data_IF_816137516736
#
_entry.id   IF_816137516736
#
_cell.length_a   1.000
_cell.length_b   1.000
_cell.length_c   1.000
_cell.angle_alpha   90.00
_cell.angle_beta   90.00
_cell.angle_gamma   90.00
#
_symmetry.space_group_name_H-M   'P 1'
#
loop_
_entity.id
_entity.type
_entity.pdbx_description
1 polymer ?
#
# COMPACT_ATOMS: atom_id res chain seq x y z
N UNK A 1 -11.55 -20.14 22.09
CA UNK A 1 -11.78 -19.34 22.96
C UNK A 1 -10.71 -18.36 23.75
N UNK A 2 -9.95 -18.47 22.89
CA UNK A 2 -8.48 -17.25 23.49
C UNK A 2 -8.59 -15.56 22.71
N UNK A 3 -10.31 -15.34 22.28
CA UNK A 3 -10.42 -13.68 21.49
C UNK A 3 -9.35 -12.66 22.01
N UNK A 4 -9.96 -12.68 23.27
CA UNK A 4 -9.25 -11.36 24.11
C UNK A 4 -7.80 -11.17 24.54
N UNK A 5 -7.02 -12.59 24.40
CA UNK A 5 -5.61 -12.63 24.35
C UNK A 5 -5.50 -12.28 22.99
N UNK A 6 -6.04 -13.24 22.14
CA UNK A 6 -5.41 -12.68 20.32
C UNK A 6 -5.44 -11.15 20.16
N UNK A 7 -6.87 -10.12 20.64
CA UNK A 7 -6.93 -9.07 20.66
C UNK A 7 -6.11 -8.23 21.27
N UNK A 8 -5.63 -8.47 22.49
CA UNK A 8 -4.74 -7.97 22.91
C UNK A 8 -3.12 -7.88 22.49
N UNK A 9 -3.02 -9.24 22.37
CA UNK A 9 -1.24 -9.24 21.66
C UNK A 9 -1.32 -8.71 20.08
N UNK A 10 -2.59 -8.56 19.19
CA UNK A 10 -2.10 -7.72 17.82
C UNK A 10 -2.27 -6.15 18.55
N UNK A 11 -3.25 -5.78 19.03
CA UNK A 11 -2.74 -4.39 19.96
C UNK A 11 -1.39 -3.59 20.10
N UNK A 12 -0.88 -4.77 21.05
CA UNK A 12 0.70 -4.83 21.73
C UNK A 12 1.55 -4.77 20.99
N UNK A 13 1.57 -5.85 19.70
CA UNK A 13 2.39 -6.30 18.34
C UNK A 13 2.23 -5.03 17.39
N UNK A 14 1.36 -4.35 17.35
CA UNK A 14 1.14 -2.87 16.50
C UNK A 14 1.76 -1.80 16.94
N UNK A 15 1.47 -1.51 18.28
CA UNK A 15 2.16 -0.77 18.77
C UNK A 15 3.43 -0.67 19.03
N UNK A 16 4.39 -1.93 19.31
CA UNK A 16 6.03 -1.84 19.20
C UNK A 16 6.37 -1.95 17.74
N UNK A 17 5.58 -2.60 17.14
CA UNK A 17 6.25 -2.60 15.25
C UNK A 17 6.14 -1.44 14.75
N UNK A 18 5.11 -0.36 14.99
CA UNK A 18 4.76 0.98 14.74
C UNK A 18 5.82 1.72 15.20
N UNK A 19 6.29 1.36 16.77
CA UNK A 19 7.45 2.38 17.41
C UNK A 19 8.86 2.19 16.70
N UNK A 20 9.56 0.95 16.63
CA UNK A 20 10.32 0.18 15.63
C UNK A 20 10.44 0.66 14.16
N UNK A 21 9.48 0.82 13.15
CA UNK A 21 8.84 1.46 12.23
C UNK A 21 9.50 2.88 11.88
N UNK A 22 8.95 4.00 13.35
CA UNK A 22 8.79 5.36 13.22
C UNK A 22 10.87 5.48 13.82
N UNK A 23 11.25 4.43 14.45
CA UNK A 23 12.31 5.03 14.86
C UNK A 23 13.33 4.57 13.93
N UNK A 24 13.23 3.58 12.94
CA UNK A 24 14.27 3.20 11.62
C UNK A 24 13.36 4.28 10.72
N UNK A 25 12.35 4.61 10.21
CA UNK A 25 12.35 5.80 9.76
C UNK A 25 12.94 7.01 9.48
N UNK A 26 12.97 7.48 11.56
CA UNK A 26 13.25 8.54 11.42
C UNK A 26 14.63 8.84 11.07
N UNK A 27 15.89 7.59 11.67
CA UNK A 27 17.19 7.21 11.24
C UNK A 27 17.56 7.70 10.17
N UNK A 28 16.99 6.33 8.98
CA UNK A 28 16.97 6.40 7.96
C UNK A 28 17.07 6.97 6.75
N UNK A 29 15.50 7.36 6.85
CA UNK A 29 14.90 8.31 5.56
C UNK A 29 15.82 9.82 5.56
N UNK A 30 16.27 10.48 5.92
CA UNK A 30 17.57 11.67 6.27
C UNK A 30 18.09 11.43 5.17
N UNK A 31 18.89 9.86 5.52
CA UNK A 31 20.47 9.90 4.56
C UNK A 31 20.05 9.00 3.42
N UNK A 32 18.84 8.44 3.03
CA UNK A 32 18.40 8.27 1.34
C UNK A 32 17.77 9.44 1.15
N UNK A 33 17.60 10.67 1.66
CA UNK A 33 17.43 11.79 0.89
C UNK A 33 18.35 12.66 0.37
N UNK A 34 19.61 12.22 1.34
CA UNK A 34 20.76 12.84 1.04
C UNK A 34 21.34 11.83 -0.03
N UNK A 35 21.13 10.92 0.16
CA UNK A 35 21.67 10.05 -1.73
C UNK A 35 20.81 10.41 -2.57
N UNK A 36 19.46 10.63 -2.60
CA UNK A 36 18.60 11.05 -3.32
C UNK A 36 18.80 11.80 -4.12
N UNK A 37 19.28 13.58 -3.53
CA UNK A 37 19.84 14.60 -3.76
C UNK A 37 20.74 14.54 -4.84
N UNK A 38 21.43 13.24 -5.22
CA UNK A 38 22.32 12.82 -6.54
C UNK A 38 21.68 12.42 -7.75
N UNK A 39 20.80 12.14 -7.89
CA UNK A 39 19.06 11.95 -8.90
C UNK A 39 19.38 12.84 -9.70
N UNK A 40 19.51 12.64 -10.88
CA UNK A 40 18.89 13.11 -12.04
C UNK A 40 17.60 12.64 -12.36
N UNK A 41 17.01 13.55 -13.66
CA UNK A 41 15.48 12.63 -14.15
C UNK A 41 16.04 11.49 -14.71
N UNK A 42 17.19 10.66 -14.83
CA UNK A 42 17.15 9.42 -15.61
C UNK A 42 16.32 8.73 -14.50
N UNK A 43 17.50 8.67 -13.36
CA UNK A 43 17.41 8.05 -12.12
C UNK A 43 15.92 7.71 -11.84
N UNK A 44 15.21 9.11 -11.57
CA UNK A 44 13.60 9.39 -11.10
C UNK A 44 12.68 8.72 -12.27
N UNK A 45 12.91 8.57 -13.53
CA UNK A 45 12.30 7.90 -14.37
C UNK A 45 12.81 6.03 -13.81
N UNK A 46 13.60 5.49 -13.70
CA UNK A 46 14.42 4.58 -13.41
C UNK A 46 13.22 3.71 -12.32
N UNK A 47 13.39 4.88 -11.34
CA UNK A 47 12.79 5.27 -9.58
C UNK A 47 11.10 4.67 -10.33
N UNK A 48 10.77 5.32 -10.85
CA UNK A 48 9.27 5.22 -11.29
C UNK A 48 9.06 3.99 -12.05
N UNK A 49 9.51 3.47 -12.69
CA UNK A 49 9.72 2.27 -13.58
C UNK A 49 9.59 0.88 -12.39
N UNK A 50 10.77 1.10 -12.05
CA UNK A 50 10.85 0.20 -10.94
C UNK A 50 10.02 0.21 -9.58
N UNK A 51 9.10 0.89 -9.11
CA UNK A 51 8.19 1.03 -8.54
C UNK A 51 7.20 0.39 -8.78
N UNK A 52 6.39 0.82 -10.66
CA UNK A 52 5.53 0.34 -11.04
C UNK A 52 5.70 -1.59 -11.27
N UNK A 53 6.92 -1.73 -11.54
CA UNK A 53 7.08 -3.52 -12.03
C UNK A 53 7.30 -4.07 -10.39
N UNK A 54 7.49 -3.60 -9.38
CA UNK A 54 7.24 -4.24 -8.07
C UNK A 54 6.25 -4.38 -7.75
N UNK A 55 5.20 -3.68 -7.48
CA UNK A 55 3.58 -3.60 -7.63
C UNK A 55 3.07 -4.52 -8.90
N UNK A 56 2.92 -4.11 -9.73
CA UNK A 56 2.91 -5.58 -10.57
C UNK A 56 3.42 -6.83 -10.06
N UNK A 57 4.49 -6.95 -9.69
CA UNK A 57 5.07 -8.27 -9.21
C UNK A 57 3.92 -9.09 -8.29
N UNK A 58 3.54 -8.22 -6.96
CA UNK A 58 3.24 -8.31 -5.86
C UNK A 58 1.56 -8.95 -5.87
N UNK A 59 1.22 -7.55 -6.61
CA UNK A 59 -0.57 -7.63 -6.94
C UNK A 59 -1.01 -8.50 -7.78
N UNK A 60 -1.58 -9.53 -6.41
CA UNK A 60 -2.34 -10.62 -7.47
C UNK A 60 -2.34 -12.14 -8.39
N UNK A 61 -3.16 -12.80 -8.24
CA UNK A 61 -3.14 -13.84 -8.96
C UNK A 61 -2.16 -14.29 -10.31
N UNK A 62 -2.08 -13.21 -11.13
CA UNK A 62 -2.08 -13.27 -12.46
C UNK A 62 -0.81 -11.65 -12.97
N UNK A 63 0.12 -11.90 -13.40
CA UNK A 63 0.79 -10.62 -13.70
C UNK A 63 0.55 -10.07 -14.51
N UNK A 64 0.06 -10.77 -15.23
CA UNK A 64 -0.81 -10.42 -16.75
C UNK A 64 -1.78 -9.16 -16.28
N UNK A 65 -2.46 -9.36 -15.53
CA UNK A 65 -3.28 -8.89 -14.80
C UNK A 65 -3.07 -7.54 -14.08
N UNK A 66 -1.60 -7.54 -13.50
CA UNK A 66 -1.19 -6.59 -13.09
C UNK A 66 -0.62 -5.78 -14.02
N UNK A 67 0.20 -6.03 -14.72
CA UNK A 67 0.52 -5.17 -15.97
C UNK A 67 -0.55 -4.72 -16.52
N UNK A 68 -1.93 -5.28 -16.72
CA UNK A 68 -3.02 -4.57 -17.56
C UNK A 68 -3.51 -3.80 -16.71
N UNK A 69 -3.82 -3.57 -15.41
CA UNK A 69 -3.98 -2.98 -14.40
C UNK A 69 -2.95 -1.80 -14.40
N UNK A 70 -2.17 -1.65 -14.09
CA UNK A 70 -0.75 -0.38 -14.88
C UNK A 70 -1.05 -0.60 -15.56
N UNK A 71 -0.93 -0.82 -17.01
CA UNK A 71 -1.09 0.42 -18.13
C UNK A 71 -2.88 0.76 -18.09
N UNK A 72 -3.52 0.52 -17.53
CA UNK A 72 -5.12 1.45 -17.46
C UNK A 72 -4.73 2.38 -16.41
N UNK A 73 -3.63 2.29 -15.49
CA UNK A 73 -3.40 3.35 -14.97
C UNK A 73 -2.92 4.71 -15.38
N UNK A 74 -1.39 4.13 -16.31
CA UNK A 74 -1.14 4.97 -17.20
C UNK A 74 -1.43 5.51 -18.15
N UNK A 75 -2.49 4.79 -19.11
CA UNK A 75 -3.64 5.59 -19.51
C UNK A 75 -4.62 6.45 -19.19
N UNK A 76 -5.00 6.17 -18.01
CA UNK A 76 -5.69 7.23 -17.39
C UNK A 76 -4.82 8.67 -17.15
N UNK A 77 -3.37 8.52 -16.90
CA UNK A 77 -2.62 9.76 -16.23
C UNK A 77 -2.49 10.48 -17.25
N UNK A 78 -2.78 9.96 -18.76
CA UNK A 78 -2.36 10.88 -20.10
C UNK A 78 -4.06 11.77 -20.10
N UNK A 79 -4.92 11.46 -19.23
CA UNK A 79 -6.01 12.61 -19.32
C UNK A 79 -5.40 13.57 -18.51
N UNK A 80 -6.05 15.06 -18.79
CA UNK A 80 -5.56 16.06 -18.61
C UNK A 80 -4.63 17.30 -19.79
N UNK A 81 -3.37 18.12 -18.81
CA UNK A 81 -2.69 19.17 -19.22
C UNK A 81 -0.97 18.14 -19.47
N UNK A 82 -0.62 18.29 -20.23
CA UNK A 82 0.68 17.82 -20.39
C UNK A 82 1.50 18.65 -19.79
N UNK A 83 2.55 17.93 -18.65
CA UNK A 83 3.58 18.62 -17.89
C UNK A 83 4.04 19.45 -17.96
N UNK A 84 4.41 19.65 -19.58
CA UNK A 84 6.04 20.26 -19.86
C UNK A 84 5.04 21.46 -20.99
N UNK A 85 4.04 20.65 -22.30
CA UNK A 85 3.60 22.09 -23.29
C UNK A 85 2.46 22.50 -22.28
N UNK A 86 1.50 22.23 -21.73
CA UNK A 86 0.61 22.55 -20.77
C UNK A 86 -0.50 21.88 -21.82
N UNK A 87 -0.46 21.33 -23.01
CA UNK A 87 -1.65 21.38 -23.94
C UNK A 87 -2.87 20.42 -23.32
N UNK A 88 -3.83 20.60 -23.52
CA UNK A 88 -5.18 19.67 -23.33
C UNK A 88 -5.44 18.75 -23.19
N UNK A 89 -5.00 17.25 -22.59
CA UNK A 89 -5.07 15.61 -23.93
C UNK A 89 -5.95 15.69 -23.12
N UNK A 90 -7.32 14.61 -23.84
CA UNK A 90 -8.21 13.86 -23.55
C UNK A 90 -9.05 14.53 -22.28
N UNK A 91 -9.18 15.51 -22.16
CA UNK A 91 -10.16 16.38 -21.56
C UNK A 91 -11.77 16.47 -22.28
N UNK A 92 -11.84 15.59 -23.49
CA UNK A 92 -13.23 15.98 -23.67
C UNK A 92 -13.96 17.17 -23.63
N UNK A 93 -13.65 17.95 -23.81
CA UNK A 93 -14.59 19.79 -23.65
C UNK A 93 -14.53 19.83 -22.17
N UNK A 94 -14.14 19.03 -21.34
CA UNK A 94 -14.66 18.78 -19.98
C UNK A 94 -13.47 20.01 -19.11
N UNK A 95 -13.61 20.83 -18.70
CA UNK A 95 -12.62 22.05 -18.26
C UNK A 95 -12.10 21.52 -16.75
N UNK A 96 -12.90 20.69 -16.43
CA UNK A 96 -12.65 19.79 -14.70
C UNK A 96 -11.64 18.39 -14.92
N UNK A 97 -11.70 17.90 -16.56
CA UNK A 97 -10.58 17.30 -16.81
C UNK A 97 -9.13 17.86 -16.82
N UNK A 98 -9.14 19.06 -16.85
CA UNK A 98 -7.56 19.73 -17.35
C UNK A 98 -6.46 19.43 -16.62
N UNK A 99 -6.86 19.13 -15.01
CA UNK A 99 -5.79 18.91 -14.27
C UNK A 99 -5.65 17.18 -13.89
N UNK A 100 -6.50 16.55 -14.68
CA UNK A 100 -6.90 14.96 -15.20
C UNK A 100 -8.00 14.62 -14.10
N UNK A 101 -7.78 13.37 -14.10
CA UNK A 101 -8.45 12.60 -12.95
C UNK A 101 -8.73 12.98 -11.58
N UNK A 102 -9.17 13.71 -10.89
CA UNK A 102 -9.24 13.79 -9.51
C UNK A 102 -8.66 12.89 -8.33
N UNK A 103 -7.39 12.65 -7.79
CA UNK A 103 -7.02 11.63 -7.15
C UNK A 103 -7.74 11.05 -6.44
N UNK A 104 -8.24 11.46 -5.25
CA UNK A 104 -8.79 11.29 -4.18
C UNK A 104 -10.16 10.72 -4.42
N UNK A 105 -11.10 11.05 -5.41
CA UNK A 105 -12.28 10.69 -5.85
C UNK A 105 -12.27 9.64 -6.48
N UNK A 106 -11.26 9.43 -7.56
CA UNK A 106 -10.86 8.14 -7.98
C UNK A 106 -10.26 7.13 -7.28
N UNK A 107 -9.61 7.20 -6.22
CA UNK A 107 -9.15 6.33 -5.12
C UNK A 107 -9.97 5.96 -4.41
N UNK A 108 -11.62 6.92 -4.18
CA UNK A 108 -12.51 6.67 -2.98
C UNK A 108 -13.72 5.66 -4.11
N UNK A 109 -14.04 5.85 -5.51
CA UNK A 109 -14.28 4.85 -6.26
C UNK A 109 -13.61 3.85 -6.54
N UNK A 110 -12.25 3.40 -6.49
CA UNK A 110 -11.91 2.40 -6.80
C UNK A 110 -11.98 1.59 -6.07
N UNK A 111 -11.35 1.71 -4.66
CA UNK A 111 -11.42 1.38 -3.32
C UNK A 111 -12.77 0.85 -2.82
N UNK A 112 -13.22 2.29 -2.06
CA UNK A 112 -14.76 2.33 -1.55
C UNK A 112 -15.40 1.78 -1.61
N UNK A 113 -15.98 2.43 -3.05
CA UNK A 113 -17.40 1.70 -3.71
C UNK A 113 -17.24 0.61 -4.55
N UNK A 114 -16.09 0.02 -4.73
CA UNK A 114 -16.05 -0.84 -5.28
C UNK A 114 -16.69 -2.09 -4.51
N UNK A 115 -15.22 -2.22 -3.52
CA UNK A 115 -15.72 -2.80 -1.81
C UNK A 115 -17.17 -2.95 -1.86
N UNK A 116 -17.75 -2.10 -1.69
CA UNK A 116 -19.42 -1.82 -1.49
C UNK A 116 -20.20 -2.58 -2.14
N UNK A 117 -19.88 -2.26 -3.54
CA UNK A 117 -20.43 -3.29 -4.56
C UNK A 117 -20.54 -4.37 -4.54
N UNK A 118 -19.19 -5.06 -4.06
CA UNK A 118 -18.60 -6.61 -3.83
C UNK A 118 -19.19 -7.36 -3.18
N UNK A 119 -19.24 -6.56 -1.77
CA UNK A 119 -20.20 -6.78 -0.41
C UNK A 119 -21.47 -6.99 -0.58
N UNK A 120 -22.59 -6.31 -1.41
CA UNK A 120 -23.35 -6.22 -2.28
C UNK A 120 -23.88 -7.25 -2.85
N UNK A 121 -23.16 -7.63 -3.78
CA UNK A 121 -23.31 -8.97 -4.81
C UNK A 121 -23.57 -10.21 -3.33
N UNK A 122 -22.26 -10.48 -2.65
CA UNK A 122 -22.19 -11.28 -1.88
C UNK A 122 -22.78 -11.47 -0.67
N UNK A 123 -23.77 -10.60 0.20
CA UNK A 123 -24.50 -10.61 0.76
C UNK A 123 -24.86 -11.62 1.64
N UNK A 124 -25.30 -12.76 0.86
CA UNK A 124 -26.22 -13.98 1.30
C UNK A 124 -25.37 -14.84 2.04
N UNK A 125 -23.88 -14.63 1.78
CA UNK A 125 -22.74 -15.38 2.08
C UNK A 125 -22.28 -15.74 3.70
N UNK A 126 -22.87 -14.60 4.31
CA UNK A 126 -22.09 -13.95 5.65
C UNK A 126 -22.87 -14.83 6.57
N UNK A 127 -21.93 -15.36 7.64
CA UNK A 127 -22.63 -16.20 8.65
C UNK A 127 -22.23 -14.57 10.14
N UNK A 128 -23.53 -14.47 10.70
CA UNK A 128 -23.32 -13.80 11.60
C UNK A 128 -21.86 -13.97 12.65
N UNK A 129 -21.05 -12.96 13.00
CA UNK A 129 -20.31 -13.52 13.86
C UNK A 129 -21.11 -13.04 15.25
N UNK A 130 -21.03 -13.57 16.25
CA UNK A 130 -21.28 -13.31 16.96
C UNK A 130 -20.08 -12.51 18.30
N UNK A 131 -20.61 -11.59 18.67
CA UNK A 131 -19.24 -10.48 19.60
C UNK A 131 -19.00 -11.33 20.66
N UNK A 132 -17.97 -11.75 20.67
CA UNK A 132 -16.96 -12.49 21.65
C UNK A 132 -16.94 -11.44 22.75
N UNK A 133 -17.25 -11.64 24.27
CA UNK A 133 -16.77 -10.72 25.62
C UNK A 133 -15.29 -10.23 25.62
N UNK A 134 -14.99 -9.01 25.11
CA UNK A 134 -13.47 -8.76 25.56
C UNK A 134 -13.31 -8.75 26.92
N UNK A 135 -12.44 -9.33 27.50
CA UNK A 135 -12.33 -9.74 28.63
C UNK A 135 -10.84 -9.03 29.27
N UNK A 136 -10.32 -9.11 28.44
CA UNK A 136 -8.26 -8.56 28.67
C UNK A 136 -7.74 -7.58 27.45
N UNK A 137 -7.58 -6.96 27.73
CA UNK A 137 -7.26 -5.45 26.96
C UNK A 137 -5.63 -5.50 26.17
N UNK A 138 -4.71 -6.21 27.85
CA UNK A 138 -3.16 -5.95 27.48
C UNK A 138 -2.79 -7.01 27.65
N UNK A 139 -1.76 -7.46 27.13
CA UNK A 139 -1.10 -8.91 27.01
C UNK A 139 -0.40 -9.21 28.66
N UNK A 140 -0.63 -10.37 29.04
CA UNK A 140 -0.05 -10.93 30.80
C UNK A 140 1.64 -10.34 30.30
N UNK A 141 2.22 -9.89 30.94
CA UNK A 141 4.13 -9.54 31.04
C UNK A 141 4.74 -10.97 31.00
N UNK A 142 4.26 -12.08 31.01
CA UNK A 142 4.35 -13.29 30.39
C UNK A 142 4.49 -13.47 29.06
N UNK A 143 3.43 -13.05 28.46
CA UNK A 143 3.03 -13.56 26.93
C UNK A 143 4.07 -11.87 26.20
N UNK A 144 4.63 -11.02 27.16
CA UNK A 144 4.85 -9.86 26.63
C UNK A 144 6.44 -10.55 26.25
N UNK A 145 6.99 -10.49 27.22
CA UNK A 145 8.61 -11.53 27.30
C UNK A 145 8.31 -12.08 26.44
N UNK A 146 8.02 -13.28 26.50
CA UNK A 146 7.91 -14.61 25.53
C UNK A 146 8.21 -14.06 23.85
N UNK A 147 7.35 -13.27 23.83
CA UNK A 147 6.82 -12.65 22.46
C UNK A 147 7.94 -11.42 22.10
N UNK A 148 9.01 -10.89 22.77
CA UNK A 148 9.73 -9.86 22.74
C UNK A 148 10.52 -9.84 21.71
N UNK A 149 11.65 -10.97 21.17
CA UNK A 149 12.28 -11.16 20.05
C UNK A 149 11.51 -10.92 18.81
N UNK A 150 10.35 -11.61 18.68
CA UNK A 150 9.29 -11.45 17.96
C UNK A 150 8.75 -10.33 17.27
N UNK A 151 8.80 -9.43 18.38
CA UNK A 151 7.96 -7.96 18.46
C UNK A 151 9.30 -7.17 17.46
N UNK A 152 10.48 -7.53 18.10
CA UNK A 152 11.32 -6.83 17.53
C UNK A 152 11.78 -6.81 15.63
N UNK A 153 12.33 -8.89 15.56
CA UNK A 153 12.28 -9.13 14.51
C UNK A 153 11.32 -8.50 13.41
N UNK A 154 9.47 -8.67 13.80
CA UNK A 154 8.76 -8.31 13.05
C UNK A 154 8.78 -7.50 12.75
N UNK A 155 9.02 -6.30 13.72
CA UNK A 155 9.45 -4.87 13.24
C UNK A 155 9.63 -4.21 12.24
N UNK A 156 11.16 -4.64 12.46
CA UNK A 156 12.49 -4.31 11.94
C UNK A 156 12.27 -5.13 10.36
N UNK A 157 11.42 -6.24 10.09
CA UNK A 157 10.94 -7.01 8.53
C UNK A 157 10.16 -6.15 8.46
N UNK A 158 8.92 -5.69 9.13
CA UNK A 158 7.95 -4.97 8.15
C UNK A 158 8.85 -3.96 8.06
N UNK A 159 9.50 -2.85 8.25
CA UNK A 159 10.26 -1.46 8.07
C UNK A 159 11.00 -1.85 6.74
N UNK A 160 11.42 -3.06 7.33
CA UNK A 160 12.45 -3.28 5.49
C UNK A 160 11.35 -3.80 4.23
N UNK A 161 10.69 -4.10 4.35
CA UNK A 161 9.23 -5.01 3.14
C UNK A 161 8.59 -3.61 2.99
N UNK A 162 7.98 -2.91 3.80
CA UNK A 162 7.34 -1.55 3.96
C UNK A 162 8.20 -0.36 3.04
N UNK A 163 9.75 -0.81 2.64
CA UNK A 163 10.51 0.21 2.34
C UNK A 163 10.51 0.11 0.60
N UNK A 164 10.34 -0.87 0.45
CA UNK A 164 10.09 -1.87 -1.21
C UNK A 164 9.09 -1.12 -1.76
N UNK A 165 8.83 -0.22 -2.80
CA UNK A 165 7.10 0.18 -3.06
C UNK A 165 6.64 -0.86 -3.46
N UNK A 166 5.20 -0.82 -3.20
CA UNK A 166 4.26 -1.67 -3.11
C UNK A 166 4.05 -3.12 -2.66
N UNK A 167 5.33 -3.56 -1.60
CA UNK A 167 5.12 -4.73 -1.12
C UNK A 167 4.32 -4.64 0.02
N UNK A 168 3.76 -3.80 0.59
CA UNK A 168 2.79 -3.42 1.36
C UNK A 168 2.48 -4.57 3.05
N UNK A 169 1.81 -3.96 4.15
CA UNK A 169 1.64 -4.47 5.15
C UNK A 169 1.48 -5.62 4.93
N UNK A 170 0.78 -6.26 4.17
CA UNK A 170 -0.04 -8.02 4.25
C UNK A 170 1.42 -8.70 3.75
N UNK A 171 2.13 -8.65 2.92
CA UNK A 171 3.56 -9.34 2.42
C UNK A 171 4.21 -9.28 3.62
N UNK A 172 4.38 -8.06 4.28
CA UNK A 172 4.95 -7.84 5.10
C UNK A 172 4.89 -9.05 6.91
N UNK A 173 3.52 -9.03 7.09
CA UNK A 173 2.81 -10.03 7.85
C UNK A 173 2.95 -11.32 7.40
N UNK A 174 3.03 -11.62 6.17
CA UNK A 174 3.28 -13.24 5.55
C UNK A 174 4.93 -13.53 5.94
N UNK A 175 5.78 -12.57 5.32
CA UNK A 175 6.87 -12.84 5.66
C UNK A 175 7.99 -13.18 6.79
N UNK A 176 7.07 -12.16 8.29
CA UNK A 176 7.29 -11.98 9.07
C UNK A 176 6.82 -13.68 9.82
N UNK A 177 5.43 -13.99 9.52
CA UNK A 177 5.04 -14.92 10.38
C UNK A 177 5.72 -16.09 9.31
N UNK A 178 6.08 -15.97 8.76
CA UNK A 178 6.65 -17.44 8.29
C UNK A 178 8.35 -17.53 9.13
N UNK A 179 9.05 -16.07 9.27
CA UNK A 179 10.07 -16.46 10.13
C UNK A 179 10.16 -16.72 11.51
N UNK A 180 9.24 -16.22 11.93
CA UNK A 180 8.79 -17.01 13.50
C UNK A 180 8.06 -18.02 13.36
N UNK A 181 7.93 -18.50 12.56
CA UNK A 181 7.46 -20.02 12.08
C UNK A 181 8.87 -20.82 12.06
N UNK A 182 9.67 -20.73 11.00
CA UNK A 182 10.61 -21.10 10.67
C UNK A 182 11.79 -21.07 12.21
N UNK A 183 11.78 -20.28 12.79
CA UNK A 183 12.71 -19.79 13.82
C UNK A 183 12.29 -20.43 15.01
N UNK A 184 11.21 -20.89 15.19
CA UNK A 184 9.96 -21.69 16.43
C UNK A 184 10.88 -22.80 16.72
N UNK A 185 10.71 -22.90 17.81
CA UNK A 185 11.02 -24.55 19.04
C UNK A 185 9.85 -25.72 18.46
N UNK A 186 8.66 -25.04 17.90
CA UNK A 186 7.33 -25.49 17.76
C UNK A 186 6.87 -25.00 16.31
N UNK A 187 7.48 -25.17 15.17
CA UNK A 187 6.75 -24.46 14.15
C UNK A 187 5.31 -25.72 14.01
N UNK A 188 4.71 -26.48 14.26
CA UNK A 188 3.83 -27.34 13.92
C UNK A 188 2.76 -26.82 15.04
N UNK A 189 3.03 -26.12 15.58
CA UNK A 189 1.72 -24.86 16.53
C UNK A 189 1.44 -23.80 15.93
N UNK A 190 1.92 -23.58 14.83
CA UNK A 190 1.55 -22.41 14.03
C UNK A 190 0.37 -22.62 13.24
N UNK A 191 -0.87 -21.73 13.45
CA UNK A 191 -1.71 -21.77 12.66
C UNK A 191 -2.96 -22.41 13.79
N UNK A 192 -2.75 -22.92 14.95
CA UNK A 192 -3.58 -23.89 16.53
C UNK A 192 -3.32 -22.88 17.47
N UNK A 193 -3.50 -21.35 16.98
CA UNK A 193 -3.31 -19.94 18.44
C UNK A 193 -2.32 -19.85 18.95
N UNK A 194 -1.37 -20.08 18.40
CA UNK A 194 0.32 -19.48 18.85
C UNK A 194 0.29 -18.29 18.96
N UNK A 195 0.00 -17.35 19.85
CA UNK A 195 0.60 -16.02 19.94
C UNK A 195 1.82 -15.44 19.46
N UNK A 196 2.88 -16.05 19.58
CA UNK A 196 3.99 -15.42 18.20
C UNK A 196 3.34 -15.64 17.02
N UNK A 197 2.86 -16.08 16.50
CA UNK A 197 2.01 -15.92 14.90
C UNK A 197 1.43 -14.45 14.85
N UNK A 198 0.85 -14.33 16.02
CA UNK A 198 -0.14 -12.91 15.44
C UNK A 198 0.66 -11.96 16.17
N UNK A 199 1.97 -12.18 17.07
CA UNK A 199 2.66 -11.60 17.28
C UNK A 199 3.83 -10.90 16.22
N UNK A 200 4.50 -11.76 15.23
CA UNK A 200 5.31 -11.33 14.22
C UNK A 200 4.28 -10.77 13.30
N UNK A 201 2.93 -11.38 12.94
CA UNK A 201 2.40 -10.57 11.99
C UNK A 201 1.89 -9.15 11.65
N UNK A 202 1.37 -8.72 13.07
CA UNK A 202 1.00 -7.41 13.40
C UNK A 202 1.89 -6.37 13.56
N UNK A 203 3.66 -6.74 14.16
CA UNK A 203 4.25 -6.39 14.70
C UNK A 203 4.81 -5.88 13.09
N UNK A 204 5.05 -6.74 12.02
CA UNK A 204 4.93 -6.43 10.83
C UNK A 204 4.76 -5.62 10.14
N UNK A 205 3.27 -5.63 10.33
CA UNK A 205 2.51 -5.02 9.48
C UNK A 205 2.41 -3.52 9.93
N UNK A 206 2.56 -3.24 11.23
CA UNK A 206 2.65 -1.93 11.67
C UNK A 206 3.60 -1.32 11.57
N UNK A 207 5.36 -2.01 11.37
CA UNK A 207 6.61 -1.77 11.30
C UNK A 207 6.64 -1.41 9.45
N UNK A 208 5.62 -1.99 8.77
CA UNK A 208 5.71 -1.41 7.45
C UNK A 208 5.25 -0.17 7.09
N UNK A 209 4.31 0.48 8.07
CA UNK A 209 4.01 2.27 8.28
C UNK A 209 4.90 3.10 7.66
N UNK A 210 6.22 2.85 9.17
CA UNK A 210 6.91 3.76 8.80
C UNK A 210 8.27 2.76 7.27
N UNK A 211 8.08 1.91 7.41
CA UNK A 211 8.98 1.54 6.31
C UNK A 211 8.81 2.24 4.94
N UNK A 212 7.29 2.22 4.37
CA UNK A 212 6.44 2.84 3.53
C UNK A 212 7.27 4.69 3.16
N UNK A 213 6.75 5.16 4.70
CA UNK A 213 7.13 6.54 4.50
C UNK A 213 8.29 6.72 4.28
N UNK A 214 9.14 5.78 4.33
CA UNK A 214 11.02 6.46 4.12
C UNK A 214 11.09 6.27 2.77
N UNK A 215 10.51 5.52 1.46
CA UNK A 215 10.60 6.23 -0.08
C UNK A 215 9.57 7.04 -0.31
N UNK A 216 8.51 7.30 0.57
CA UNK A 216 7.65 8.38 0.38
C UNK A 216 8.25 10.17 0.88
N UNK A 217 8.75 10.21 2.00
CA UNK A 217 8.86 11.31 2.27
C UNK A 217 10.71 11.69 1.83
N UNK A 218 11.80 10.17 1.28
CA UNK A 218 13.22 10.80 0.65
C UNK A 218 13.19 10.94 -0.54
N UNK A 219 12.42 10.13 -1.66
CA UNK A 219 12.33 9.67 -2.77
C UNK A 219 11.16 10.28 -3.70
N UNK A 220 9.92 10.74 -2.78
CA UNK A 220 8.41 10.74 -3.37
C UNK A 220 7.97 10.34 -4.08
N UNK A 221 8.00 8.25 -3.67
CA UNK A 221 7.85 7.22 -4.28
C UNK A 221 7.34 6.75 -2.98
N UNK A 222 5.56 6.47 -3.16
CA UNK A 222 4.65 5.68 -2.02
C UNK A 222 5.56 4.19 -1.68
N UNK A 223 5.69 3.64 -0.70
CA UNK A 223 5.79 2.28 -0.29
C UNK A 223 4.68 1.46 -0.57
N UNK A 224 3.56 2.04 -0.47
CA UNK A 224 1.95 1.67 -0.43
C UNK A 224 1.03 2.02 -0.80
N UNK A 225 -0.34 1.47 -0.57
CA UNK A 225 -1.49 2.17 -1.30
C UNK A 225 -1.93 3.27 0.36
N UNK A 226 -1.55 2.98 1.21
CA UNK A 226 -1.85 4.32 2.30
C UNK A 226 -0.74 5.39 2.20
N UNK A 227 0.26 5.12 1.86
CA UNK A 227 1.34 6.23 1.45
C UNK A 227 0.93 6.96 0.49
N UNK A 228 0.40 6.40 -0.78
CA UNK A 228 0.37 6.71 -1.71
C UNK A 228 -1.09 7.46 -1.57
N UNK A 229 -1.97 7.74 -0.90
CA UNK A 229 -2.87 8.55 -0.34
C UNK A 229 -1.85 9.90 0.68
N UNK A 230 -1.02 9.43 0.84
CA UNK A 230 -0.83 10.56 2.15
C UNK A 230 0.04 11.23 0.87
N UNK A 231 1.01 10.84 0.22
CA UNK A 231 1.32 11.51 -0.90
C UNK A 231 0.20 12.58 -1.80
N UNK A 232 -0.64 12.37 -1.69
CA UNK A 232 -1.85 13.04 -2.60
C UNK A 232 -2.12 14.12 -1.51
N UNK A 233 -2.27 13.56 -0.26
CA UNK A 233 -2.19 14.85 0.65
C UNK A 233 -1.43 15.59 0.97
N UNK A 234 -0.05 15.65 0.76
CA UNK A 234 0.86 16.50 0.40
C UNK A 234 0.83 17.01 -0.67
N UNK A 235 0.61 16.86 -1.96
CA UNK A 235 0.71 17.72 -2.89
C UNK A 235 -0.42 18.23 -3.13
N UNK A 236 -1.76 18.31 -2.44
CA UNK A 236 -2.59 19.35 -1.73
C UNK A 236 -2.69 20.04 -1.28
N UNK A 237 -1.57 20.18 -0.61
CA UNK A 237 -0.77 21.54 0.74
C UNK A 237 0.47 22.20 0.31
N UNK A 238 0.87 21.65 -1.65
CA UNK A 238 1.83 22.31 -2.13
C UNK A 238 3.04 21.69 -1.75
N UNK A 239 3.44 20.89 -0.87
CA UNK A 239 4.33 20.15 -0.96
C UNK A 239 4.76 18.88 -1.68
N UNK A 240 5.91 18.92 -2.28
CA UNK A 240 6.38 17.89 -2.88
C UNK A 240 7.30 16.61 -1.84
N UNK A 241 6.82 15.67 -1.70
CA UNK A 241 7.65 14.56 -0.78
C UNK A 241 8.87 14.45 -2.28
N UNK A 242 10.01 13.89 -1.04
CA UNK A 242 11.21 13.92 -2.13
C UNK A 242 12.84 14.56 -1.36
N UNK A 243 13.64 13.87 -2.34
CA UNK A 243 15.16 14.80 -1.60
C UNK A 243 14.75 16.91 -0.69
N UNK A 244 14.08 17.04 -1.57
CA UNK A 244 13.60 18.42 -1.69
C UNK A 244 13.10 19.33 -0.83
N UNK A 245 11.97 18.11 0.12
CA UNK A 245 11.24 18.59 0.75
C UNK A 245 12.18 18.41 2.25
N UNK A 246 13.21 17.81 2.31
CA UNK A 246 14.06 17.91 3.25
C UNK A 246 15.13 18.88 3.31
N UNK A 247 15.33 19.19 1.93
CA UNK A 247 16.47 20.60 2.08
C UNK A 247 15.66 22.09 2.44
N UNK A 248 14.23 22.14 1.46
CA UNK A 248 13.47 23.80 1.95
C UNK A 248 12.48 23.12 3.16
N UNK A 249 12.06 22.12 3.45
CA UNK A 249 10.71 21.94 4.14
C UNK A 249 11.04 21.02 5.74
N UNK A 250 12.36 20.94 6.13
CA UNK A 250 12.81 20.30 6.64
C UNK A 250 11.78 20.38 8.34
N UNK A 251 11.27 21.52 8.52
CA UNK A 251 10.15 21.22 9.65
C UNK A 251 8.97 20.63 9.61
N UNK A 252 8.38 20.33 8.43
CA UNK A 252 7.56 19.61 7.95
C UNK A 252 8.09 17.87 8.16
N UNK A 253 8.86 17.62 7.71
CA UNK A 253 9.62 16.31 7.84
C UNK A 253 9.26 15.86 9.54
N UNK A 254 10.17 16.87 10.57
CA UNK A 254 10.43 16.42 11.53
C UNK A 254 8.80 16.37 12.39
N UNK A 255 7.68 16.97 11.54
CA UNK A 255 6.25 17.26 12.26
C UNK A 255 5.84 16.07 11.82
N UNK A 256 6.08 15.49 10.46
CA UNK A 256 5.58 14.23 9.85
C UNK A 256 6.16 12.94 10.92
N UNK A 257 7.64 13.01 11.49
CA UNK A 257 7.86 11.93 12.21
C UNK A 257 7.19 12.01 13.23
N UNK A 258 6.95 13.21 14.26
CA UNK A 258 6.34 13.59 15.17
C UNK A 258 5.13 12.99 15.44
N UNK A 259 4.26 13.34 14.45
CA UNK A 259 2.85 13.23 13.88
C UNK A 259 2.96 11.53 13.37
N UNK A 260 3.53 10.66 13.50
CA UNK A 260 3.26 9.35 13.15
C UNK A 260 3.91 8.67 14.70
N UNK A 261 4.84 9.04 15.19
CA UNK A 261 5.05 8.86 16.91
C UNK A 261 3.48 8.95 17.44
N UNK A 262 3.43 10.28 17.51
CA UNK A 262 2.19 10.82 18.64
C UNK A 262 0.84 9.49 18.20
N UNK A 263 0.39 9.46 16.62
CA UNK A 263 -0.37 8.64 15.97
C UNK A 263 -0.44 7.13 15.95
N UNK A 264 0.83 6.68 16.46
CA UNK A 264 1.01 5.50 16.87
C UNK A 264 0.32 4.89 18.37
N UNK A 265 0.68 6.36 19.36
CA UNK A 265 0.53 6.24 20.53
C UNK A 265 -1.02 6.19 21.00
N UNK A 266 -1.68 7.10 20.21
CA UNK A 266 -3.03 7.42 20.08
C UNK A 266 -3.69 5.99 19.66
N UNK A 267 -3.36 5.04 18.89
CA UNK A 267 -3.78 4.36 17.76
C UNK A 267 -3.75 2.89 18.93
N UNK A 268 -2.73 3.30 20.15
CA UNK A 268 -2.93 2.25 20.91
C UNK A 268 -3.60 2.68 22.18
N UNK A 269 -3.76 3.89 22.28
CA UNK A 269 -4.73 4.26 23.66
C UNK A 269 -5.65 3.98 23.21
N UNK A 270 -6.22 4.62 22.00
CA UNK A 270 -7.83 4.86 21.50
C UNK A 270 -8.17 3.31 20.94
N UNK A 271 -7.02 2.13 20.68
CA UNK A 271 -7.38 0.84 20.39
C UNK A 271 -7.66 0.45 21.65
N UNK A 272 -6.87 0.33 22.79
CA UNK A 272 -7.20 -0.01 24.40
C UNK A 272 -8.85 0.34 24.78
N UNK A 273 -9.12 1.38 24.71
CA UNK A 273 -10.22 2.22 25.51
C UNK A 273 -11.11 1.48 24.48
N UNK A 274 -11.36 1.38 23.15
CA UNK A 274 -12.09 1.50 21.75
C UNK A 274 -12.71 -0.73 21.84
N UNK A 275 -12.09 -0.79 22.08
CA UNK A 275 -12.00 -2.78 21.60
C UNK A 275 -12.95 -3.25 21.78
N UNK A 276 -13.35 -2.91 23.09
CA UNK A 276 -15.23 -3.30 23.51
C UNK A 276 -16.12 -2.70 22.66
N UNK A 277 -15.69 -1.63 22.33
CA UNK A 277 -17.14 -0.50 21.32
C UNK A 277 -16.82 -0.58 19.91
N UNK A 278 -15.73 -1.34 19.18
CA UNK A 278 -15.39 -1.72 17.91
C UNK A 278 -15.86 -3.26 17.71
N UNK A 279 -15.66 -3.48 18.46
CA UNK A 279 -16.34 -5.30 18.40
C UNK A 279 -17.81 -5.52 18.45
N UNK A 280 -18.49 -4.51 18.47
CA UNK A 280 -19.90 -4.64 18.58
C UNK A 280 -20.20 -3.09 17.12
N UNK A 281 -19.33 -3.13 16.40
CA UNK A 281 -19.38 -2.10 15.49
C UNK A 281 -19.25 -3.26 14.48
N UNK A 282 -18.48 -4.12 14.24
CA UNK A 282 -18.19 -5.03 13.48
C UNK A 282 -19.11 -6.11 13.80
N UNK A 283 -19.64 -6.39 14.35
CA UNK A 283 -21.04 -7.14 14.74
C UNK A 283 -22.42 -6.42 14.08
N UNK A 284 -22.46 -5.26 13.54
CA UNK A 284 -23.40 -4.29 12.74
C UNK A 284 -23.96 -5.28 11.54
N UNK A 285 -25.38 -5.06 11.42
CA UNK A 285 -25.88 -5.74 10.21
C UNK A 285 -25.19 -4.61 8.79
N UNK A 286 -24.56 -5.49 7.89
CA UNK A 286 -24.28 -5.48 6.75
C UNK A 286 -25.16 -3.93 5.99
N UNK A 287 -26.47 -4.88 6.07
CA UNK A 287 -27.55 -3.76 5.93
C UNK A 287 -27.28 -2.10 5.74
N UNK A 288 -26.93 -2.18 7.17
CA UNK A 288 -26.51 -0.77 7.95
C UNK A 288 -25.86 0.00 7.45
N UNK A 289 -24.65 -0.48 7.71
CA UNK A 289 -23.51 -0.34 7.26
C UNK A 289 -22.73 0.11 6.20
N UNK A 290 -22.99 -0.77 5.31
CA UNK A 290 -22.83 -0.16 3.67
C UNK A 290 -23.62 1.17 3.10
N UNK A 291 -25.19 1.60 3.74
CA UNK A 291 -25.29 2.63 3.10
C UNK A 291 -24.38 3.92 4.03
N UNK A 292 -24.23 3.60 4.70
CA UNK A 292 -23.72 4.53 5.97
C UNK A 292 -22.29 4.67 5.29
N UNK A 293 -21.29 4.00 4.78
CA UNK A 293 -20.06 3.82 4.18
C UNK A 293 -20.57 4.48 2.88
N UNK A 294 -21.53 4.29 1.91
CA UNK A 294 -21.43 4.82 0.42
C UNK A 294 -21.77 6.14 0.93
N UNK A 295 -22.69 7.20 1.67
CA UNK A 295 -23.49 8.14 2.07
C UNK A 295 -21.62 8.79 1.69
N UNK A 296 -20.55 8.70 3.57
CA UNK A 296 -19.96 9.19 3.70
C UNK A 296 -19.12 9.59 2.43
N UNK A 297 -18.41 8.35 1.76
CA UNK A 297 -17.58 8.14 0.44
C UNK A 297 -18.05 9.34 -0.46
N UNK A 298 -19.32 9.42 -0.93
CA UNK A 298 -19.85 10.30 -1.80
C UNK A 298 -20.09 11.67 -0.81
N UNK A 299 -20.28 11.97 0.05
CA UNK A 299 -20.15 13.62 0.72
C UNK A 299 -18.34 13.44 0.53
N UNK A 300 -17.56 12.63 1.19
CA UNK A 300 -16.05 12.96 1.10
C UNK A 300 -15.55 13.51 -0.23
N UNK A 301 -16.07 12.77 -0.87
CA UNK A 301 -15.04 13.03 -2.35
C UNK A 301 -16.41 14.81 -3.13
N UNK A 302 -18.02 14.71 -2.98
CA UNK A 302 -18.05 15.95 -3.13
C UNK A 302 -17.10 17.23 -2.52
N UNK A 303 -17.30 16.79 -1.12
CA UNK A 303 -16.35 17.74 0.06
C UNK A 303 -14.85 18.25 -0.42
N UNK A 304 -13.80 17.20 -1.30
CA UNK A 304 -12.95 17.66 -2.37
C UNK A 304 -12.38 18.91 -2.97
N UNK A 305 -13.57 19.31 -3.89
CA UNK A 305 -13.66 20.40 -4.30
C UNK A 305 -14.82 20.93 -4.71
N UNK A 306 -15.67 20.42 -4.11
CA UNK A 306 -17.46 20.94 -4.09
C UNK A 306 -17.84 20.72 -5.52
N UNK A 307 -17.76 19.90 -5.88
CA UNK A 307 -17.85 18.98 -7.65
C UNK A 307 -18.57 18.20 -7.71
N UNK A 308 -19.79 18.24 -7.93
CA UNK A 308 -21.11 16.98 -8.37
C UNK A 308 -19.84 15.73 -9.09
N UNK A 309 -19.41 16.53 -10.51
CA UNK A 309 -18.41 16.06 -11.46
C UNK A 309 -17.35 15.19 -10.20
N UNK A 310 -16.90 15.44 -9.54
CA UNK A 310 -16.13 14.64 -8.76
C UNK A 310 -17.08 13.22 -8.22
N UNK A 311 -17.96 13.64 -7.95
CA UNK A 311 -19.42 12.19 -7.52
C UNK A 311 -19.57 10.91 -8.50
N UNK A 312 -19.41 11.60 -9.34
CA UNK A 312 -19.69 11.02 -10.69
C UNK A 312 -18.66 10.22 -11.20
N UNK A 313 -17.20 10.62 -11.33
CA UNK A 313 -15.94 10.13 -11.77
C UNK A 313 -16.19 8.86 -10.21
N UNK A 314 -16.00 9.38 -8.84
CA UNK A 314 -16.33 8.30 -7.73
C UNK A 314 -17.17 7.55 -8.38
N UNK A 315 -18.38 7.63 -8.55
CA UNK A 315 -19.22 6.21 -9.10
C UNK A 315 -19.13 5.65 -10.49
N UNK A 316 -18.09 6.31 -11.90
CA UNK A 316 -17.78 5.61 -12.55
C UNK A 316 -16.74 5.14 -12.28
N UNK A 317 -15.71 5.40 -11.12
CA UNK A 317 -14.35 4.13 -10.89
C UNK A 317 -14.93 3.61 -10.22
N UNK A 318 -15.91 3.61 -9.23
CA UNK A 318 -16.30 2.44 -8.18
C UNK A 318 -17.07 1.17 -9.24
N UNK A 319 -17.88 1.24 -10.39
CA UNK A 319 -17.90 0.10 -11.25
C UNK A 319 -16.86 0.24 -11.64
N UNK A 320 -16.07 0.64 -12.50
CA UNK A 320 -14.62 0.03 -12.92
C UNK A 320 -13.59 -0.75 -12.22
N UNK A 321 -14.06 -0.56 -11.12
CA UNK A 321 -13.24 -1.13 -9.67
C UNK A 321 -13.68 -2.46 -9.36
N UNK A 322 -15.33 -2.06 -9.30
CA UNK A 322 -15.89 -3.81 -9.04
C UNK A 322 -15.96 -4.46 -10.20
N UNK A 323 -15.76 -4.27 -11.35
CA UNK A 323 -15.60 -5.12 -12.25
C UNK A 323 -14.50 -5.73 -12.79
N UNK A 324 -13.35 -4.25 -12.68
CA UNK A 324 -12.15 -5.14 -12.22
C UNK A 324 -11.47 -6.54 -11.24
N UNK A 325 -12.17 -6.16 -10.46
CA UNK A 325 -12.15 -7.35 -9.11
C UNK A 325 -12.88 -8.34 -9.37
N UNK A 326 -14.24 -8.24 -9.56
CA UNK A 326 -14.96 -9.33 -10.61
C UNK A 326 -13.88 -10.19 -11.64
N UNK A 327 -13.74 -9.93 -12.32
CA UNK A 327 -12.36 -10.17 -13.28
C UNK A 327 -10.59 -10.49 -12.61
N UNK A 328 -10.97 -10.44 -11.48
CA UNK A 328 -9.44 -10.49 -10.90
C UNK A 328 -8.19 -9.84 -11.19
N UNK A 329 -8.61 -8.82 -11.58
CA UNK A 329 -7.17 -7.14 -12.00
C UNK A 329 -7.58 -7.37 -10.84
N UNK A 330 -6.28 -6.67 -10.17
CA UNK A 330 -5.89 -5.74 -8.76
C UNK A 330 -5.99 -4.68 -9.11
N UNK A 331 -6.74 -3.71 -8.07
CA UNK A 331 -6.01 -2.45 -8.12
C UNK A 331 -5.42 -1.26 -7.92
N UNK A 332 -4.14 -1.99 -6.81
CA UNK A 332 -3.30 -1.69 -6.90
C UNK A 332 -2.38 -1.41 -7.88
N UNK A 333 -2.07 -1.73 -8.80
CA UNK A 333 -1.28 -0.80 -9.97
C UNK A 333 -1.88 0.13 -10.33
N UNK A 334 -3.31 0.15 -10.65
CA UNK A 334 -3.67 1.35 -11.33
C UNK A 334 -3.57 2.69 -10.38
N UNK A 335 -3.91 2.76 -8.95
CA UNK A 335 -3.51 3.51 -8.01
C UNK A 335 -1.53 4.68 -8.14
N UNK A 336 -1.24 3.53 -8.29
CA UNK A 336 0.46 3.53 -8.23
C UNK A 336 0.84 4.29 -9.82
N UNK A 337 -0.17 3.75 -10.38
CA UNK A 337 0.52 4.05 -12.06
C UNK A 337 -0.20 5.92 -12.36
N UNK A 338 -1.39 5.98 -11.23
CA UNK A 338 -1.60 7.55 -11.48
C UNK A 338 -0.80 8.56 -10.37
N UNK A 339 -0.18 7.84 -9.52
CA UNK A 339 1.00 8.52 -9.17
C UNK A 339 2.39 8.44 -9.79
N UNK A 340 3.07 7.53 -10.02
CA UNK A 340 4.27 7.49 -10.48
C UNK A 340 4.40 7.76 -11.91
N UNK A 341 3.37 7.91 -13.03
CA UNK A 341 3.22 8.24 -14.27
C UNK A 341 3.44 9.37 -14.57
N UNK A 342 2.74 10.47 -13.85
CA UNK A 342 3.41 11.79 -14.05
C UNK A 342 4.77 11.92 -14.12
N UNK A 343 5.47 10.95 -12.66
CA UNK A 343 6.65 11.27 -12.40
C UNK A 343 7.57 10.38 -13.99
N UNK A 344 7.03 9.79 -13.84
CA UNK A 344 7.80 8.84 -14.92
C UNK A 344 8.19 9.50 -16.34
N UNK A 345 6.85 10.32 -16.88
CA UNK A 345 6.63 10.81 -17.91
C UNK A 345 7.24 12.04 -17.63
N UNK A 346 7.28 12.54 -16.57
CA UNK A 346 7.69 14.23 -16.73
C UNK A 346 9.61 14.17 -16.80
N UNK A 347 9.84 13.28 -16.08
CA UNK A 347 11.72 12.92 -15.95
C UNK A 347 11.80 11.96 -17.11
N UNK A 348 11.34 11.14 -17.85
CA UNK A 348 11.67 10.45 -19.05
C UNK A 348 11.95 12.07 -20.34
N UNK A 349 10.79 12.72 -20.36
CA UNK A 349 11.06 13.82 -21.31
C UNK A 349 12.27 14.88 -21.15
N UNK A 350 12.44 15.34 -19.72
CA UNK A 350 13.78 15.87 -19.27
C UNK A 350 14.93 15.25 -19.63
N UNK A 351 14.97 14.02 -19.27
CA UNK A 351 16.25 13.57 -19.99
C UNK A 351 16.31 13.30 -21.17
N UNK A 352 15.00 13.09 -22.03
CA UNK A 352 15.89 13.00 -23.52
C UNK A 352 15.95 14.65 -24.27
N UNK A 353 15.44 15.69 -23.22
CA UNK A 353 15.35 16.81 -23.95
C UNK A 353 17.23 16.97 -23.28
N UNK A 354 17.68 16.85 -22.64
CA UNK A 354 19.10 16.90 -22.09
C UNK A 354 19.94 16.08 -22.74
N UNK A 355 19.61 14.66 -23.13
CA UNK A 355 20.35 13.62 -23.49
C UNK A 355 19.79 14.54 -25.42
N UNK A 356 19.03 15.04 -25.66
CA UNK A 356 18.95 15.64 -27.44
C UNK A 356 18.66 14.44 -28.27
N UNK A 357 17.68 13.88 -27.13
CA UNK A 357 16.86 12.59 -27.69
C UNK A 357 17.86 11.05 -27.76
N UNK A 358 18.74 10.88 -27.83
CA UNK A 358 19.79 10.21 -27.93
C UNK A 358 19.44 9.11 -26.27
N UNK A 359 18.74 8.42 -26.47
CA UNK A 359 18.25 7.42 -24.95
C UNK A 359 19.59 6.37 -24.81
N UNK A 360 20.27 6.33 -25.65
CA UNK A 360 21.39 5.54 -24.92
C UNK A 360 22.48 6.03 -24.23
N UNK A 361 22.05 7.54 -23.69
CA UNK A 361 22.64 7.62 -22.86
C UNK A 361 22.54 7.41 -21.13
N UNK A 362 21.04 6.97 -21.32
CA UNK A 362 21.09 5.86 -19.87
C UNK A 362 22.27 5.05 -19.29
N UNK A 363 22.97 4.43 -20.70
CA UNK A 363 23.82 3.43 -20.12
C UNK A 363 24.97 4.67 -19.05
N UNK A 364 24.99 5.84 -19.21
CA UNK A 364 26.16 6.66 -18.23
C UNK A 364 25.37 6.68 -17.34
N UNK A 365 23.84 6.17 -16.59
CA UNK A 365 23.88 6.27 -15.25
C UNK A 365 23.53 5.32 -14.26
N UNK A 366 24.59 5.15 -13.88
CA UNK A 366 24.61 3.35 -13.30
C UNK A 366 23.92 3.14 -12.57
N UNK A 367 22.97 4.23 -11.53
CA UNK A 367 22.06 3.98 -10.70
C UNK A 367 20.73 3.71 -11.43
N UNK A 368 20.56 4.24 -12.70
CA UNK A 368 19.63 3.81 -13.05
C UNK A 368 19.16 3.14 -14.49
N UNK A 369 20.36 2.15 -14.50
CA UNK A 369 20.89 1.05 -15.10
C UNK A 369 20.55 -0.02 -14.17
N UNK A 370 21.09 0.02 -12.62
CA UNK A 370 20.58 -1.02 -11.68
C UNK A 370 19.43 -0.88 -11.46
N UNK A 371 18.21 0.21 -11.48
CA UNK A 371 17.01 0.51 -11.12
C UNK A 371 16.18 -0.30 -12.17
N UNK A 372 16.77 0.08 -13.60
CA UNK A 372 16.27 -1.14 -14.52
C UNK A 372 16.62 -2.52 -14.44
N UNK A 373 17.33 -2.93 -14.14
CA UNK A 373 17.64 -4.42 -14.17
C UNK A 373 17.00 -4.97 -13.08
N UNK A 374 16.80 -4.58 -11.70
CA UNK A 374 16.10 -4.40 -10.63
C UNK A 374 14.43 -4.73 -10.86
N UNK A 375 14.66 -4.15 -11.87
CA UNK A 375 12.74 -3.99 -12.48
C UNK A 375 12.34 -5.10 -13.38
N UNK A 376 13.61 -4.76 -14.07
CA UNK A 376 13.07 -6.44 -15.20
C UNK A 376 13.33 -7.78 -14.22
N UNK A 377 14.52 -8.14 -13.28
CA UNK A 377 14.66 -9.14 -12.21
C UNK A 377 13.40 -9.22 -11.26
N UNK A 378 12.26 -8.11 -11.17
CA UNK A 378 11.31 -8.19 -10.22
C UNK A 378 10.54 -9.12 -11.30
N UNK A 379 9.84 -8.37 -12.63
CA UNK A 379 8.97 -9.00 -13.08
C UNK A 379 9.11 -10.63 -13.69
N UNK A 380 10.37 -10.62 -13.93
CA UNK A 380 10.70 -12.11 -14.10
C UNK A 380 10.72 -13.31 -13.16
N UNK A 381 10.86 -12.78 -12.14
CA UNK A 381 10.72 -13.57 -10.96
C UNK A 381 9.72 -13.43 -10.42
N UNK A 382 8.59 -12.67 -10.93
CA UNK A 382 7.21 -12.53 -10.55
C UNK A 382 6.51 -14.04 -11.54
N UNK A 383 6.63 -13.74 -12.91
CA UNK A 383 6.36 -14.74 -13.93
C UNK A 383 6.87 -15.65 -13.42
N UNK A 384 8.49 -16.08 -12.97
CA UNK A 384 8.21 -17.67 -12.70
C UNK A 384 7.70 -18.00 -11.19
N UNK A 385 7.61 -17.60 -10.48
CA UNK A 385 6.88 -17.78 -9.28
C UNK A 385 5.15 -18.29 -9.68
N UNK A 386 4.44 -17.04 -10.48
CA UNK A 386 3.25 -17.78 -10.82
C UNK A 386 3.65 -18.87 -11.66
N UNK A 387 4.30 -19.24 -12.78
CA UNK A 387 4.17 -20.46 -13.00
C UNK A 387 4.62 -22.02 -12.78
N UNK A 388 5.39 -21.34 -11.46
CA UNK A 388 5.61 -22.63 -10.33
C UNK A 388 4.78 -23.02 -9.38
N UNK A 389 3.71 -21.96 -9.10
CA UNK A 389 2.32 -22.01 -8.76
C UNK A 389 1.43 -22.57 -9.04
N UNK A 390 1.47 -22.56 -10.62
CA UNK A 390 0.22 -23.12 -11.16
C UNK A 390 0.65 -24.26 -11.83
N UNK A 391 1.82 -24.54 -11.79
CA UNK A 391 2.34 -26.42 -12.07
C UNK A 391 1.87 -26.95 -10.50
N UNK A 392 2.29 -26.73 -9.44
CA UNK A 392 1.88 -26.92 -8.28
C UNK A 392 -0.05 -27.45 -8.05
N UNK A 393 -0.71 -26.23 -8.00
CA UNK A 393 -1.82 -26.34 -8.54
C UNK A 393 -2.25 -27.62 -9.06
N UNK A 394 -2.13 -27.36 -10.61
CA UNK A 394 -2.28 -28.65 -11.31
C UNK A 394 -1.69 -30.51 -11.16
N UNK A 395 -0.78 -30.54 -10.37
CA UNK A 395 -0.02 -31.37 -9.82
C UNK A 395 -1.10 -31.85 -8.60
N UNK A 396 -1.54 -31.07 -7.50
CA UNK A 396 -2.41 -31.31 -6.79
C UNK A 396 -3.53 -31.99 -7.25
N UNK A 397 -4.36 -31.28 -8.10
CA UNK A 397 -5.27 -31.78 -8.87
C UNK A 397 -5.80 -32.41 -9.32
N UNK A 398 -4.36 -33.45 -10.16
CA UNK A 398 -4.83 -34.66 -10.77
C UNK A 398 -4.07 -36.11 -9.77
N UNK A 399 -3.49 -35.73 -8.64
CA UNK A 399 -3.59 -36.60 -7.49
C UNK A 399 -5.09 -36.72 -6.62
N UNK A 400 -6.04 -36.02 -7.05
CA UNK A 400 -7.07 -35.96 -6.43
C UNK A 400 -8.27 -36.58 -6.98
N UNK A 401 -8.37 -36.84 -8.58
CA UNK A 401 -8.69 -37.61 -9.42
C UNK A 401 -8.27 -38.85 -9.45
N UNK A 402 -6.97 -39.15 -9.24
CA UNK A 402 -6.40 -40.66 -8.86
C UNK A 402 -7.15 -41.71 -7.62
N UNK A 403 -7.66 -41.03 -6.60
CA UNK A 403 -7.73 -41.55 -5.33
C UNK A 403 -9.34 -41.80 -5.48
N UNK A 404 -10.22 -41.15 -6.66
CA UNK A 404 -11.87 -41.51 -6.32
C UNK A 404 -11.71 -42.56 -7.82
#
# INVERSE_FOLDING_TARGET
GQGSRALSMSLWASFIGGLIGCGIMTFLSPQISKFALKFSPAEYFALAIFGLSVIVSISGNSVIKGVMSGLFGLLLCTIGSDPISGYPRWIFGNMQLYEGPPFIPTLIGLFAVSEILSNVENFSADKKIAPEKVTQVLPTVADMKRCLSTYVKGGIIGTFIGSIPGAGGDIAAFVSYGEAKRSSKTPEKFGTGMIEGVAASESANNGCSGGAMIPLLSLGVPGDSVTAILLGAFIIHGLQPGPLLYKDHMDVVYMVFASLLVANIAMFILGAIGVRFFSKVIAMDKRLLLPIIFILSMTGSYSMRNSLFDVFLTLAFGVIGFLMQRYGFPLAPILLALILGPMAESNLRRFLVIAQGDASQFIGHPIAMTLFILAAVSLVLALVSQHKTQQRLKANAGSTEEDD
#
